data_IF_739331621792
#
_entry.id   IF_739331621792
#
_cell.length_a   1.000
_cell.length_b   1.000
_cell.length_c   1.000
_cell.angle_alpha   90.00
_cell.angle_beta   90.00
_cell.angle_gamma   90.00
#
_symmetry.space_group_name_H-M   'P 1'
#
loop_
_entity.id
_entity.type
_entity.pdbx_description
1 polymer ?
#
# COMPACT_ATOMS: atom_id res chain seq x y z
N UNK A 1 46.51 28.36 -14.93
CA UNK A 1 45.56 27.93 -15.42
C UNK A 1 44.76 26.76 -14.79
N UNK A 2 43.67 27.54 -13.80
CA UNK A 2 42.93 26.80 -12.79
C UNK A 2 41.70 27.37 -12.60
N UNK A 3 41.01 27.81 -13.85
CA UNK A 3 39.63 28.53 -13.83
C UNK A 3 38.61 27.91 -14.81
N UNK A 4 39.01 26.86 -15.36
CA UNK A 4 38.69 25.79 -16.56
C UNK A 4 37.21 24.62 -16.04
N UNK A 5 37.40 24.21 -14.46
CA UNK A 5 37.02 23.28 -14.15
C UNK A 5 35.54 23.53 -13.31
N UNK A 6 35.62 24.65 -12.90
CA UNK A 6 34.56 24.94 -11.99
C UNK A 6 33.15 25.54 -13.29
N UNK A 7 33.49 26.22 -13.89
CA UNK A 7 32.75 26.43 -15.19
C UNK A 7 31.79 25.36 -16.23
N UNK A 8 32.55 24.15 -15.93
CA UNK A 8 32.31 22.92 -16.82
C UNK A 8 31.36 22.15 -15.42
N UNK A 9 31.09 22.66 -14.79
CA UNK A 9 30.67 22.21 -13.42
C UNK A 9 29.11 23.24 -13.60
N UNK A 10 29.36 24.38 -13.22
CA UNK A 10 28.24 24.99 -12.96
C UNK A 10 27.53 25.36 -14.56
N UNK A 11 28.03 24.91 -15.31
CA UNK A 11 27.06 24.48 -16.64
C UNK A 11 26.47 23.39 -17.34
N UNK A 12 26.85 22.12 -16.57
CA UNK A 12 26.69 20.95 -16.62
C UNK A 12 24.83 21.35 -15.70
N UNK A 13 25.55 21.67 -14.39
CA UNK A 13 24.23 21.97 -13.36
C UNK A 13 23.02 22.71 -14.30
N UNK A 14 23.58 23.67 -14.71
CA UNK A 14 22.30 24.60 -16.06
C UNK A 14 21.68 24.02 -16.89
N UNK A 15 22.51 22.93 -17.76
CA UNK A 15 21.72 22.47 -18.92
C UNK A 15 20.55 21.11 -18.50
N UNK A 16 20.93 20.78 -17.13
CA UNK A 16 20.14 19.96 -16.56
C UNK A 16 18.64 20.23 -16.30
N UNK A 17 18.79 21.68 -15.95
CA UNK A 17 17.74 22.33 -15.53
C UNK A 17 17.20 22.55 -16.95
N UNK A 18 16.82 21.36 -17.54
CA UNK A 18 15.82 21.84 -18.66
C UNK A 18 14.56 22.08 -18.26
N UNK A 19 13.98 23.27 -18.71
CA UNK A 19 13.03 24.16 -18.52
C UNK A 19 11.46 23.44 -18.85
N UNK A 20 11.46 21.88 -18.37
CA UNK A 20 10.45 20.86 -18.61
C UNK A 20 9.06 20.75 -17.28
N UNK A 21 8.04 21.23 -17.94
CA UNK A 21 6.90 20.99 -16.56
C UNK A 21 7.40 20.14 -15.62
N UNK A 22 7.89 20.41 -14.45
CA UNK A 22 7.76 19.60 -13.57
C UNK A 22 6.56 19.68 -12.76
N UNK A 23 6.01 18.37 -12.21
CA UNK A 23 4.57 18.25 -11.98
C UNK A 23 5.30 17.90 -9.81
N UNK A 24 4.42 18.57 -9.31
CA UNK A 24 4.53 18.37 -8.04
C UNK A 24 3.46 17.77 -7.34
N UNK A 25 3.87 16.43 -7.04
CA UNK A 25 3.09 15.77 -6.26
C UNK A 25 3.41 15.75 -4.96
N UNK A 26 1.95 16.29 -3.88
CA UNK A 26 1.92 16.46 -2.53
C UNK A 26 2.01 14.70 -1.54
N UNK A 27 2.69 14.20 -0.87
CA UNK A 27 2.12 13.16 0.05
C UNK A 27 2.34 13.36 1.95
N UNK A 28 2.06 12.72 2.49
CA UNK A 28 2.09 13.00 3.71
C UNK A 28 3.20 11.84 4.06
N UNK A 29 3.97 11.32 4.53
CA UNK A 29 4.51 10.52 5.57
C UNK A 29 4.12 10.30 7.10
N UNK A 30 3.84 9.55 8.14
CA UNK A 30 3.67 9.43 9.71
C UNK A 30 4.91 9.50 9.86
N UNK A 31 5.14 10.50 10.92
CA UNK A 31 6.25 10.19 11.61
C UNK A 31 6.04 9.73 13.22
N UNK A 32 6.61 8.87 13.71
CA UNK A 32 6.66 7.77 14.30
C UNK A 32 7.40 7.96 15.74
N UNK A 33 6.87 7.81 17.37
CA UNK A 33 7.77 8.02 18.43
C UNK A 33 7.46 6.82 19.29
N UNK A 34 8.54 5.71 19.26
CA UNK A 34 8.74 4.12 19.65
C UNK A 34 7.07 3.66 18.63
N UNK A 35 6.15 3.21 18.94
CA UNK A 35 4.99 3.14 18.55
C UNK A 35 3.30 3.74 18.10
N UNK A 36 3.69 4.94 18.24
CA UNK A 36 2.52 6.10 18.23
C UNK A 36 2.99 7.33 16.73
N UNK A 37 1.64 6.66 15.71
CA UNK A 37 1.40 8.06 14.76
C UNK A 37 1.78 9.55 15.27
N UNK A 38 3.08 10.09 15.63
CA UNK A 38 2.76 11.26 16.33
C UNK A 38 2.57 12.54 15.32
N UNK A 39 2.82 12.57 14.29
CA UNK A 39 2.24 13.41 13.90
C UNK A 39 2.63 12.74 11.64
N UNK A 40 2.27 13.76 11.22
CA UNK A 40 2.89 13.93 9.93
C UNK A 40 3.74 14.99 9.00
N UNK A 41 4.93 14.36 8.40
CA UNK A 41 5.75 14.95 7.37
C UNK A 41 4.85 15.46 6.09
N UNK A 42 5.04 16.68 5.54
CA UNK A 42 4.95 17.14 4.02
C UNK A 42 6.25 16.43 3.51
N UNK A 43 5.75 15.41 2.56
CA UNK A 43 6.60 14.94 1.19
C UNK A 43 6.34 15.39 0.01
N UNK A 44 7.03 16.16 -0.71
CA UNK A 44 7.07 16.77 -2.16
C UNK A 44 8.62 16.15 -2.60
N UNK A 45 7.42 15.01 -3.89
CA UNK A 45 7.63 14.55 -4.81
C UNK A 45 7.58 15.60 -6.22
N UNK A 46 8.62 15.34 -6.93
CA UNK A 46 8.79 16.15 -8.39
C UNK A 46 8.95 15.41 -9.39
N UNK A 47 8.21 15.17 -10.39
CA UNK A 47 8.12 14.29 -11.53
C UNK A 47 8.99 15.39 -12.96
N UNK A 48 9.46 14.55 -13.65
CA UNK A 48 9.59 15.62 -15.43
C UNK A 48 8.13 15.02 -15.74
N UNK A 49 8.36 15.64 -17.17
CA UNK A 49 7.38 15.50 -18.34
C UNK A 49 6.92 14.05 -18.58
N UNK A 50 7.74 12.91 -18.42
CA UNK A 50 7.64 11.91 -18.64
C UNK A 50 6.94 11.41 -17.73
N UNK A 51 6.61 11.70 -15.89
CA UNK A 51 6.53 11.46 -14.99
C UNK A 51 7.47 10.34 -13.96
N UNK A 52 8.71 10.24 -14.66
CA UNK A 52 9.67 9.94 -13.70
C UNK A 52 9.61 11.47 -12.32
N UNK A 53 9.91 10.47 -11.56
CA UNK A 53 10.99 11.02 -10.06
C UNK A 53 12.25 11.30 -10.49
N UNK A 54 12.23 12.86 -10.39
CA UNK A 54 13.20 13.38 -10.29
C UNK A 54 13.83 13.65 -8.91
N UNK A 55 13.07 14.23 -7.86
CA UNK A 55 13.42 14.50 -7.21
C UNK A 55 12.33 14.47 -5.86
N UNK A 56 12.85 14.05 -4.34
CA UNK A 56 11.93 13.73 -3.23
C UNK A 56 12.59 14.83 -2.05
N UNK A 57 11.67 15.50 -1.52
CA UNK A 57 12.30 16.10 -0.12
C UNK A 57 11.43 15.89 0.96
N UNK A 58 11.76 16.11 2.21
CA UNK A 58 11.11 15.55 3.37
C UNK A 58 11.77 16.08 4.42
N UNK A 59 11.21 16.02 6.16
CA UNK A 59 11.46 16.49 6.86
C UNK A 59 11.36 17.25 7.33
N UNK A 60 11.23 18.06 8.64
CA UNK A 60 10.75 19.35 9.52
C UNK A 60 10.94 20.64 8.89
N UNK A 61 11.76 20.78 7.56
CA UNK A 61 11.29 22.07 6.82
C UNK A 61 12.28 21.46 5.29
N UNK A 62 12.15 20.43 4.41
CA UNK A 62 12.81 19.85 3.88
C UNK A 62 14.46 19.96 3.47
N UNK A 63 15.05 19.73 4.37
CA UNK A 63 16.22 19.78 4.54
C UNK A 63 17.33 18.56 4.13
N UNK A 64 16.44 17.75 3.66
CA UNK A 64 17.08 16.61 3.08
C UNK A 64 16.27 16.61 1.45
N UNK A 65 16.97 16.81 0.27
CA UNK A 65 16.65 16.20 -0.85
C UNK A 65 17.71 15.00 -2.32
N UNK A 66 16.85 14.21 -2.28
CA UNK A 66 17.51 12.92 -3.35
C UNK A 66 17.01 13.50 -4.77
N UNK A 67 18.29 14.08 -5.95
CA UNK A 67 18.16 14.26 -7.28
C UNK A 67 18.66 12.55 -7.48
N UNK A 68 17.84 12.62 -8.52
CA UNK A 68 17.98 10.94 -9.44
C UNK A 68 17.97 11.16 -10.93
N UNK A 69 19.27 10.79 -11.13
CA UNK A 69 20.05 10.55 -12.31
C UNK A 69 19.29 9.12 -13.23
N UNK A 70 18.38 8.67 -14.21
CA UNK A 70 17.92 7.63 -14.95
C UNK A 70 19.37 7.34 -15.56
N UNK A 71 20.24 8.03 -16.35
CA UNK A 71 21.08 7.60 -17.23
C UNK A 71 22.18 6.96 -16.73
N UNK A 72 22.59 7.90 -15.73
CA UNK A 72 23.78 7.18 -14.88
C UNK A 72 23.68 6.38 -13.70
N UNK A 73 21.75 6.16 -13.46
CA UNK A 73 21.32 5.05 -12.46
C UNK A 73 22.04 5.52 -11.15
N UNK A 74 22.24 6.85 -10.84
CA UNK A 74 22.88 7.43 -9.83
C UNK A 74 21.55 8.30 -8.65
N UNK A 75 21.93 8.11 -7.52
CA UNK A 75 21.39 9.24 -6.66
C UNK A 75 22.22 10.19 -5.59
N UNK A 76 21.99 11.44 -5.77
CA UNK A 76 23.04 12.50 -5.10
C UNK A 76 22.01 12.75 -3.86
N UNK A 77 22.09 12.92 -2.98
CA UNK A 77 21.63 13.36 -1.49
C UNK A 77 21.99 14.88 -0.94
N UNK A 78 21.47 15.94 -0.50
CA UNK A 78 21.57 17.32 -0.23
C UNK A 78 21.33 17.36 0.80
N UNK A 79 21.95 17.96 2.03
CA UNK A 79 21.18 18.25 3.04
C UNK A 79 21.47 19.55 3.35
N UNK A 80 20.78 20.69 3.44
CA UNK A 80 20.91 22.39 3.55
C UNK A 80 21.51 22.60 2.15
N UNK A 81 21.18 22.46 1.21
CA UNK A 81 21.73 22.49 0.31
C UNK A 81 23.06 22.10 -0.52
N UNK A 82 23.67 21.26 0.67
CA UNK A 82 25.13 20.63 0.45
C UNK A 82 25.08 19.02 0.11
N UNK A 83 25.81 18.27 -0.76
CA UNK A 83 26.03 17.41 -1.19
C UNK A 83 26.66 16.12 -0.11
N UNK A 84 26.21 15.66 0.41
CA UNK A 84 26.76 14.58 1.46
C UNK A 84 26.20 13.38 1.18
N UNK A 85 25.80 12.43 0.32
CA UNK A 85 25.69 11.18 -0.02
C UNK A 85 25.70 10.88 -1.68
N UNK A 86 26.24 10.10 -2.16
CA UNK A 86 26.16 9.40 -3.47
C UNK A 86 25.86 8.27 -3.33
N UNK A 87 24.76 7.58 -4.46
CA UNK A 87 24.25 6.54 -4.59
C UNK A 87 24.14 5.94 -5.62
N UNK A 88 24.42 4.80 -6.07
CA UNK A 88 24.31 4.24 -7.27
C UNK A 88 23.71 2.73 -6.89
N UNK A 89 22.13 2.70 -8.11
CA UNK A 89 21.45 2.16 -8.15
C UNK A 89 22.00 0.64 -8.83
N UNK A 90 22.03 -0.36 -7.63
CA UNK A 90 21.68 -1.89 -8.54
C UNK A 90 20.81 -2.21 -9.28
N UNK A 91 20.97 -3.48 -9.94
CA UNK A 91 19.96 -4.07 -10.70
C UNK A 91 18.61 -5.12 -10.04
N UNK A 92 17.42 -4.64 -10.63
CA UNK A 92 16.35 -4.89 -10.01
C UNK A 92 15.54 -6.49 -10.60
N UNK A 93 14.65 -7.11 -10.16
CA UNK A 93 13.81 -8.08 -10.70
C UNK A 93 12.08 -7.78 -10.35
N UNK A 94 11.53 -7.94 -11.31
CA UNK A 94 9.97 -8.19 -11.09
C UNK A 94 9.51 -9.17 -12.17
N UNK A 95 8.62 -9.67 -11.35
CA UNK A 95 7.90 -10.95 -11.94
C UNK A 95 6.45 -10.42 -11.49
N UNK A 96 5.05 -10.07 -12.80
CA UNK A 96 4.16 -9.92 -12.06
C UNK A 96 3.26 -10.14 -13.14
N UNK A 97 1.68 -10.46 -12.20
CA UNK A 97 0.61 -10.52 -13.36
C UNK A 97 -0.20 -9.44 -13.56
N UNK A 98 -1.65 -9.01 -13.66
CA UNK A 98 -2.70 -8.33 -13.90
C UNK A 98 -2.87 -7.87 -12.34
N UNK A 99 -2.43 -8.37 -11.33
CA UNK A 99 -3.56 -8.44 -9.93
C UNK A 99 -2.03 -8.52 -8.55
N UNK A 100 -1.24 -8.99 -9.14
CA UNK A 100 -0.12 -9.35 -8.24
C UNK A 100 1.64 -9.25 -8.70
N UNK A 101 2.74 -8.95 -7.84
CA UNK A 101 3.37 -8.75 -7.96
C UNK A 101 4.77 -9.28 -7.10
N UNK A 102 5.68 -9.54 -7.73
CA UNK A 102 7.23 -9.96 -6.59
C UNK A 102 7.97 -9.01 -7.57
N UNK A 103 8.64 -8.01 -6.36
CA UNK A 103 9.86 -6.90 -6.42
C UNK A 103 11.11 -7.52 -5.63
N UNK A 104 12.36 -7.99 -6.13
CA UNK A 104 13.39 -8.10 -5.69
C UNK A 104 13.84 -6.40 -5.43
N UNK A 105 13.88 -5.60 -4.73
CA UNK A 105 14.64 -4.82 -4.52
C UNK A 105 16.03 -4.42 -4.46
N UNK A 106 16.45 -5.50 -3.90
CA UNK A 106 17.86 -5.76 -3.30
C UNK A 106 18.83 -6.88 -3.52
N UNK A 107 19.14 -7.62 -3.49
CA UNK A 107 20.40 -8.68 -4.04
C UNK A 107 21.73 -8.01 -3.57
N UNK A 108 22.26 -8.91 -2.35
CA UNK A 108 23.44 -8.51 -1.84
C UNK A 108 23.85 -10.01 -1.26
N UNK A 109 25.21 -10.23 -1.37
CA UNK A 109 25.90 -11.75 -1.23
C UNK A 109 25.34 -12.13 0.06
N UNK A 110 24.79 -11.42 0.79
CA UNK A 110 24.59 -11.98 2.00
C UNK A 110 22.76 -11.37 2.81
N UNK A 111 22.25 -11.02 1.81
CA UNK A 111 21.21 -9.94 1.91
C UNK A 111 19.96 -9.89 0.69
N UNK A 112 18.44 -10.22 0.86
CA UNK A 112 17.68 -9.79 -0.31
C UNK A 112 16.39 -9.36 0.31
N UNK A 113 15.97 -8.51 -0.27
CA UNK A 113 14.22 -7.42 0.31
C UNK A 113 13.64 -7.93 -1.24
N UNK A 114 12.57 -8.48 -1.06
CA UNK A 114 11.60 -8.56 -1.45
C UNK A 114 10.27 -7.79 -1.41
N UNK A 115 9.46 -7.28 -2.09
CA UNK A 115 8.21 -6.69 -2.19
C UNK A 115 7.27 -7.93 -2.96
N UNK A 116 6.36 -8.07 -2.20
CA UNK A 116 5.18 -9.16 -2.80
C UNK A 116 3.83 -8.51 -2.57
N UNK A 117 3.20 -8.49 -3.51
CA UNK A 117 2.02 -8.00 -3.23
C UNK A 117 0.87 -8.77 -3.75
N UNK A 118 -0.31 -9.65 -3.02
CA UNK A 118 -1.39 -10.40 -3.47
C UNK A 118 -2.12 -9.91 -2.89
N UNK A 119 -3.36 -10.24 -3.65
CA UNK A 119 -5.13 -10.00 -2.36
C UNK A 119 -5.25 -8.96 -1.85
N UNK A 120 -4.43 -7.57 -2.12
CA UNK A 120 -4.52 -6.27 -2.04
C UNK A 120 -3.75 -6.18 -0.57
N UNK A 121 -2.48 -7.65 0.04
CA UNK A 121 -1.69 -6.85 0.56
C UNK A 121 -0.16 -7.00 0.23
N UNK A 122 0.36 -5.72 0.73
CA UNK A 122 1.93 -6.00 0.06
C UNK A 122 2.69 -6.47 1.21
N UNK A 123 3.81 -7.57 0.97
CA UNK A 123 4.29 -7.98 2.28
C UNK A 123 5.78 -7.77 1.48
N UNK A 124 6.34 -6.69 2.79
CA UNK A 124 8.09 -6.71 2.60
C UNK A 124 8.82 -8.00 3.52
N UNK A 125 9.66 -8.77 2.69
CA UNK A 125 10.47 -10.23 3.07
C UNK A 125 12.02 -9.89 2.85
N UNK A 126 12.74 -9.49 4.41
CA UNK A 126 14.12 -9.38 5.14
C UNK A 126 14.68 -10.26 5.02
N UNK A 127 15.17 -11.06 4.04
CA UNK A 127 16.28 -12.27 4.41
C UNK A 127 17.87 -11.61 4.61
N UNK A 128 18.08 -12.51 5.52
CA UNK A 128 19.73 -12.58 5.91
C UNK A 128 20.41 -13.54 6.68
N UNK A 129 21.34 -14.08 6.27
CA UNK A 129 22.05 -15.17 6.48
C UNK A 129 21.52 -16.60 7.23
N UNK A 130 20.70 -16.82 6.20
CA UNK A 130 19.72 -18.19 6.50
C UNK A 130 18.78 -18.25 7.34
N UNK A 131 18.38 -16.95 8.21
CA UNK A 131 17.60 -16.83 8.89
C UNK A 131 16.01 -17.01 8.30
N UNK A 132 14.83 -17.14 8.89
CA UNK A 132 13.72 -17.00 8.48
C UNK A 132 13.76 -15.32 8.51
N UNK A 133 12.66 -15.10 7.27
CA UNK A 133 12.76 -13.81 6.71
C UNK A 133 11.94 -13.16 8.04
N UNK A 134 12.27 -11.91 8.87
CA UNK A 134 11.30 -10.30 9.06
C UNK A 134 10.49 -9.83 7.83
N UNK A 135 9.29 -10.07 8.18
CA UNK A 135 7.73 -10.14 7.56
C UNK A 135 6.85 -8.65 8.13
N UNK A 136 6.91 -7.77 7.42
CA UNK A 136 6.30 -6.46 7.31
C UNK A 136 4.74 -6.53 6.46
N UNK A 137 3.63 -6.67 6.82
CA UNK A 137 2.51 -6.95 6.05
C UNK A 137 1.69 -5.11 6.10
N UNK A 138 1.78 -4.89 4.74
CA UNK A 138 0.76 -3.17 4.30
C UNK A 138 -0.61 -4.01 3.89
N UNK A 139 -1.55 -3.71 4.72
CA UNK A 139 -2.78 -3.62 4.14
C UNK A 139 -3.20 -2.65 4.00
N UNK A 140 -3.58 -2.80 2.25
CA UNK A 140 -3.96 -0.95 1.53
C UNK A 140 -5.08 -0.77 1.17
N UNK A 141 -6.38 -0.09 1.43
CA UNK A 141 -7.92 -0.29 1.63
C UNK A 141 -8.38 1.25 0.67
N UNK A 142 -9.53 1.25 0.25
CA UNK A 142 -10.07 2.67 -0.09
C UNK A 142 -10.83 2.97 0.98
N UNK A 143 -10.61 4.12 2.05
CA UNK A 143 -11.21 4.64 3.15
C UNK A 143 -13.00 5.47 2.56
N UNK A 144 -12.54 6.01 1.45
CA UNK A 144 -14.01 6.75 0.89
C UNK A 144 -13.10 7.04 -0.89
N UNK A 145 -14.30 7.90 -1.24
CA UNK A 145 -13.66 8.16 -2.91
C UNK A 145 -12.13 8.98 -2.68
N UNK A 146 -12.07 9.75 -2.04
CA UNK A 146 -11.04 10.70 -1.92
C UNK A 146 -9.64 9.99 -1.12
N UNK A 147 -9.46 8.75 -0.35
CA UNK A 147 -8.41 8.89 0.07
C UNK A 147 -8.37 6.91 0.32
N UNK A 148 -7.25 6.45 0.20
CA UNK A 148 -6.64 5.41 0.58
C UNK A 148 -6.02 5.35 1.83
N UNK A 149 -6.05 4.23 2.78
CA UNK A 149 -5.55 4.11 4.26
C UNK A 149 -4.59 2.41 3.73
N UNK A 150 -3.10 2.83 4.68
CA UNK A 150 -2.60 1.51 4.59
C UNK A 150 -2.62 1.33 6.11
N UNK A 151 -2.48 0.26 6.93
CA UNK A 151 -2.56 -0.32 8.05
C UNK A 151 -1.39 -1.66 7.68
N UNK A 152 -0.43 -0.97 9.06
CA UNK A 152 0.88 -2.18 8.86
C UNK A 152 1.17 -3.36 9.82
N UNK A 153 1.61 -4.43 9.93
CA UNK A 153 1.47 -5.19 10.78
C UNK A 153 3.20 -6.02 10.72
N UNK A 154 3.71 -6.18 11.81
CA UNK A 154 4.92 -6.09 11.92
C UNK A 154 5.08 -7.94 12.32
N UNK A 155 5.99 -8.81 11.67
CA UNK A 155 6.59 -9.49 12.43
C UNK A 155 7.93 -9.48 12.58
N UNK A 156 8.62 -9.66 13.80
CA UNK A 156 9.91 -9.99 14.21
C UNK A 156 10.69 -11.01 14.64
N UNK A 157 11.21 -11.68 14.55
CA UNK A 157 11.91 -13.01 15.27
C UNK A 157 12.98 -11.92 16.42
N UNK A 158 12.56 -12.83 17.94
CA UNK A 158 13.31 -12.06 19.10
C UNK A 158 14.43 -12.94 18.86
N UNK A 159 15.40 -12.33 19.77
CA UNK A 159 16.53 -12.92 19.85
C UNK A 159 16.78 -15.01 19.68
N UNK A 160 15.72 -15.11 20.79
CA UNK A 160 15.23 -16.63 20.94
C UNK A 160 14.53 -17.49 19.64
N UNK A 161 14.55 -17.14 18.53
CA UNK A 161 13.86 -17.77 17.45
C UNK A 161 12.54 -17.71 17.86
N UNK A 162 11.62 -16.99 18.29
CA UNK A 162 10.45 -16.98 18.50
C UNK A 162 9.94 -15.88 17.77
N UNK A 163 8.56 -15.98 16.98
CA UNK A 163 7.91 -14.87 16.53
C UNK A 163 7.15 -14.01 17.56
N UNK A 164 7.71 -12.12 17.88
CA UNK A 164 6.87 -11.58 18.40
C UNK A 164 6.38 -10.48 17.42
N UNK A 165 4.92 -10.61 18.17
CA UNK A 165 4.00 -9.78 17.25
C UNK A 165 3.99 -8.29 17.75
N UNK A 166 4.40 -7.17 16.78
CA UNK A 166 4.07 -6.17 16.85
C UNK A 166 3.25 -5.21 16.24
N UNK A 167 1.84 -5.05 17.05
CA UNK A 167 0.70 -4.55 16.29
C UNK A 167 0.80 -3.51 16.40
N UNK A 168 1.26 -2.51 15.28
CA UNK A 168 1.21 -0.74 15.59
C UNK A 168 0.10 -0.77 13.64
N UNK A 169 -1.29 -0.01 14.68
CA UNK A 169 -1.83 0.40 13.95
C UNK A 169 -1.74 1.64 13.35
N UNK A 170 -0.28 1.71 12.28
CA UNK A 170 -0.29 2.69 11.61
C UNK A 170 -1.07 3.11 10.14
N UNK A 171 -2.03 4.18 10.28
CA UNK A 171 -2.90 4.50 9.41
C UNK A 171 -2.15 5.60 8.32
N UNK A 172 -1.70 5.23 7.39
CA UNK A 172 -0.94 6.43 6.73
C UNK A 172 -2.05 6.41 5.73
N UNK A 173 -2.70 7.61 5.62
CA UNK A 173 -3.46 8.49 4.28
C UNK A 173 -2.84 8.45 3.10
N UNK A 174 -3.68 8.20 1.68
CA UNK A 174 -2.89 8.39 0.46
C UNK A 174 -4.08 9.14 -0.03
N UNK A 175 -3.81 10.82 -0.69
CA UNK A 175 -5.13 11.02 -1.49
C UNK A 175 -5.25 10.56 -2.97
N UNK A 176 -6.58 9.74 -3.20
CA UNK A 176 -6.33 9.54 -4.42
C UNK A 176 -6.08 10.43 -5.66
N UNK A 177 -6.50 11.76 -5.59
CA UNK A 177 -5.85 12.74 -6.62
C UNK A 177 -4.22 12.43 -6.67
N UNK A 178 -3.61 12.32 -5.61
CA UNK A 178 -1.95 12.43 -5.61
C UNK A 178 -1.36 10.63 -6.18
N UNK A 179 -2.09 9.73 -5.78
CA UNK A 179 -2.03 8.75 -6.18
C UNK A 179 -2.26 8.91 -8.06
N UNK A 180 -3.29 8.83 -8.24
CA UNK A 180 -3.39 9.05 -10.00
C UNK A 180 -2.46 9.73 -10.31
N UNK A 181 -1.64 10.93 -9.81
CA UNK A 181 -0.81 11.80 -9.98
C UNK A 181 0.55 11.19 -10.37
N UNK A 182 0.97 9.88 -9.78
CA UNK A 182 2.06 9.19 -9.97
C UNK A 182 2.37 7.90 -10.68
N UNK A 183 1.11 7.10 -10.83
CA UNK A 183 1.62 6.41 -12.22
C UNK A 183 1.39 6.73 -13.38
N UNK A 184 2.44 6.46 -14.83
CA UNK A 184 2.39 6.82 -15.76
C UNK A 184 1.76 5.94 -16.46
N UNK A 185 1.62 6.33 -17.62
CA UNK A 185 1.29 4.98 -19.18
C UNK A 185 2.78 4.66 -19.53
N UNK A 186 4.03 5.16 -19.11
CA UNK A 186 5.23 4.22 -19.08
C UNK A 186 5.52 3.27 -18.51
N UNK A 187 5.25 1.75 -18.18
CA UNK A 187 5.75 0.72 -17.37
C UNK A 187 7.29 0.89 -17.12
N UNK A 188 7.90 1.30 -18.05
CA UNK A 188 9.58 1.25 -16.96
C UNK A 188 9.53 2.54 -16.28
N UNK A 189 8.97 3.81 -16.51
CA UNK A 189 9.11 4.63 -15.33
C UNK A 189 8.34 4.49 -14.45
N UNK A 190 6.93 3.72 -14.46
CA UNK A 190 6.26 2.90 -13.72
C UNK A 190 7.05 2.31 -12.50
N UNK A 191 8.20 1.20 -12.99
CA UNK A 191 9.24 0.65 -12.26
C UNK A 191 10.39 0.75 -11.57
N UNK A 192 10.72 1.82 -12.58
CA UNK A 192 12.11 2.98 -11.81
C UNK A 192 11.37 3.88 -10.94
N UNK A 193 10.33 4.60 -11.04
CA UNK A 193 9.83 5.08 -9.79
C UNK A 193 9.27 4.24 -8.29
N UNK A 194 8.84 2.96 -8.57
CA UNK A 194 8.66 2.01 -7.89
C UNK A 194 9.98 2.18 -6.52
N UNK A 195 10.89 1.33 -7.85
CA UNK A 195 12.51 1.74 -6.79
C UNK A 195 12.97 2.22 -6.15
N UNK A 196 12.38 3.83 -7.16
CA UNK A 196 13.03 5.24 -6.17
C UNK A 196 12.20 4.87 -4.82
N UNK A 197 11.00 4.69 -4.63
CA UNK A 197 10.09 4.96 -3.40
C UNK A 197 10.59 3.89 -2.74
N UNK A 198 10.87 2.35 -2.77
CA UNK A 198 11.38 1.53 -2.13
C UNK A 198 12.64 2.29 -0.99
N UNK A 199 12.95 2.83 -2.06
CA UNK A 199 14.55 3.45 -1.28
C UNK A 199 14.36 4.24 0.03
N UNK A 200 13.32 5.38 -0.55
CA UNK A 200 13.08 6.13 0.58
C UNK A 200 11.68 6.22 1.40
N UNK A 201 11.66 4.36 1.51
CA UNK A 201 10.52 3.77 2.60
C UNK A 201 8.94 4.44 2.32
N UNK A 202 9.08 4.71 1.28
CA UNK A 202 7.68 4.52 0.44
C UNK A 202 6.93 3.52 -0.46
N UNK A 203 7.56 2.22 0.35
CA UNK A 203 7.00 0.96 -0.62
C UNK A 203 5.32 0.79 -0.33
N UNK A 204 4.68 0.86 0.54
CA UNK A 204 3.34 1.44 0.10
C UNK A 204 2.50 1.89 -0.82
N UNK A 205 3.30 2.54 -1.69
CA UNK A 205 3.19 2.99 -2.66
C UNK A 205 3.15 2.21 -4.33
N UNK A 206 3.78 1.23 -4.38
CA UNK A 206 4.52 0.64 -5.11
C UNK A 206 3.65 -0.46 -6.16
N UNK A 207 2.48 -0.50 -5.29
CA UNK A 207 1.58 -1.17 -5.98
C UNK A 207 0.76 -0.28 -7.12
N UNK A 208 0.32 0.48 -6.58
CA UNK A 208 0.04 2.12 -7.62
C UNK A 208 0.55 2.50 -8.86
N UNK A 209 1.79 1.68 -8.48
CA UNK A 209 2.66 1.82 -10.06
C UNK A 209 2.53 1.06 -10.71
N UNK A 210 2.88 -0.44 -10.19
CA UNK A 210 2.99 -1.43 -10.54
C UNK A 210 1.38 -2.30 -11.51
N UNK A 211 0.20 -2.08 -10.77
CA UNK A 211 -0.59 -2.90 -10.88
C UNK A 211 -1.57 -1.72 -12.06
N UNK A 212 -1.98 -2.71 -12.79
CA UNK A 212 -3.47 -1.66 -13.35
C UNK A 212 -4.28 -1.71 -12.76
N UNK A 213 -4.95 -2.98 -11.97
CA UNK A 213 -6.25 -2.91 -10.88
C UNK A 213 -6.39 -2.03 -9.36
N UNK A 214 -7.22 -2.09 -9.83
CA UNK A 214 -7.39 -1.29 -8.17
C UNK A 214 -6.92 -2.27 -6.74
N UNK A 215 -6.23 -1.58 -6.11
CA UNK A 215 -5.28 -2.09 -4.79
C UNK A 215 -6.07 -2.03 -3.63
N UNK A 216 -6.70 -3.11 -3.21
CA UNK A 216 -7.86 -3.08 -2.31
C UNK A 216 -7.60 -4.28 -1.51
N UNK A 217 -7.19 -3.80 -0.46
CA UNK A 217 -7.16 -5.72 0.39
C UNK A 217 -8.79 -5.94 0.66
N UNK A 218 -8.95 -6.65 0.03
CA UNK A 218 -10.76 -7.38 0.24
C UNK A 218 -9.98 -8.60 1.33
N UNK A 219 -10.82 -8.81 2.12
CA UNK A 219 -11.47 -10.21 2.94
C UNK A 219 -10.79 -11.58 1.93
N UNK A 220 -9.97 -12.42 1.85
CA UNK A 220 -9.54 -13.22 1.48
C UNK A 220 -10.94 -14.06 1.26
N UNK A 221 -12.03 -14.70 1.68
CA UNK A 221 -13.15 -15.26 1.75
C UNK A 221 -13.99 -14.83 2.64
N UNK A 222 -15.52 -15.07 2.21
CA UNK A 222 -16.72 -15.06 2.81
C UNK A 222 -16.98 -16.41 2.82
N UNK A 223 -17.25 -17.00 4.04
CA UNK A 223 -18.14 -18.46 3.92
C UNK A 223 -19.17 -18.18 4.85
N UNK A 224 -20.11 -18.97 4.56
CA UNK A 224 -21.69 -19.10 5.31
C UNK A 224 -21.70 -20.54 5.83
N UNK A 225 -22.42 -21.01 6.74
CA UNK A 225 -22.88 -22.19 7.31
C UNK A 225 -24.77 -22.81 6.09
N UNK A 226 -25.09 -21.55 5.31
CA UNK A 226 -25.61 -21.70 5.08
C UNK A 226 -26.28 -21.01 4.05
N UNK A 227 -26.66 -20.93 2.75
CA UNK A 227 -27.26 -19.78 1.51
C UNK A 227 -28.78 -20.05 0.79
N UNK A 228 -29.47 -19.05 0.70
CA UNK A 228 -30.66 -18.95 -0.09
C UNK A 228 -30.66 -19.08 -1.25
N UNK A 229 -30.90 -20.35 -2.28
CA UNK A 229 -31.28 -20.22 -3.38
C UNK A 229 -32.88 -19.81 -3.97
N UNK A 230 -32.94 -18.97 -4.66
CA UNK A 230 -34.46 -18.66 -5.20
C UNK A 230 -34.02 -18.45 -7.09
N UNK A 231 -34.82 -18.99 -7.55
CA UNK A 231 -34.66 -19.41 -8.98
C UNK A 231 -32.97 -18.94 -9.67
N UNK A 232 -33.15 -18.23 -10.42
CA UNK A 232 -31.80 -17.86 -10.55
C UNK A 232 -30.96 -16.50 -9.68
N UNK A 233 -31.76 -16.31 -8.20
CA UNK A 233 -30.51 -15.67 -7.76
C UNK A 233 -29.90 -16.31 -6.39
N UNK A 234 -28.38 -16.59 -6.44
CA UNK A 234 -27.92 -17.09 -4.99
C UNK A 234 -27.72 -15.95 -4.30
N UNK A 235 -28.20 -16.00 -2.65
CA UNK A 235 -27.76 -14.86 -1.99
C UNK A 235 -26.48 -15.73 -1.12
N UNK A 236 -25.29 -15.53 -1.34
CA UNK A 236 -23.93 -16.72 -0.75
C UNK A 236 -23.42 -15.30 -0.12
N UNK A 237 -22.61 -16.05 0.89
CA UNK A 237 -21.95 -15.02 1.66
C UNK A 237 -20.42 -14.13 1.22
N UNK A 238 -20.24 -14.65 -0.48
CA UNK A 238 -19.14 -13.25 -0.91
C UNK A 238 -20.17 -12.15 -1.68
N UNK A 239 -21.48 -12.72 -1.52
CA UNK A 239 -22.15 -11.17 -1.78
C UNK A 239 -21.68 -10.18 -0.85
N UNK A 240 -21.42 -10.40 0.63
CA UNK A 240 -21.04 -9.37 1.55
C UNK A 240 -20.00 -8.49 1.06
N UNK A 241 -18.91 -9.21 0.07
CA UNK A 241 -17.96 -7.76 -0.38
C UNK A 241 -18.25 -6.95 -1.18
N UNK A 242 -19.45 -5.98 -0.96
CA UNK A 242 -19.70 -5.30 -1.75
C UNK A 242 -21.20 -4.90 -0.73
N UNK A 243 -21.75 -3.05 -0.77
CA UNK A 243 -22.59 -3.01 0.26
C UNK A 243 -23.94 -2.68 -1.11
N UNK A 244 -23.35 -2.87 -2.24
CA UNK A 244 -24.51 -2.48 -3.48
C UNK A 244 -24.61 -4.14 -4.17
N UNK A 245 -25.76 -4.75 -3.71
CA UNK A 245 -25.97 -6.58 -4.75
C UNK A 245 -26.92 -7.25 -3.86
N UNK A 246 -26.78 -8.51 -4.43
CA UNK A 246 -27.89 -9.34 -3.54
C UNK A 246 -26.87 -9.57 -1.71
N UNK A 247 -28.37 -9.31 -0.89
CA UNK A 247 -27.40 -9.95 0.24
C UNK A 247 -26.61 -11.48 0.00
N UNK A 248 -26.29 -11.28 1.35
CA UNK A 248 -26.47 -12.82 1.80
C UNK A 248 -27.80 -13.13 2.86
N UNK A 249 -28.57 -14.19 2.55
CA UNK A 249 -29.41 -15.07 2.94
C UNK A 249 -29.40 -16.02 3.29
N UNK A 250 -29.91 -16.39 4.71
CA UNK A 250 -29.94 -18.12 5.24
C UNK A 250 -30.79 -18.71 4.63
N UNK A 251 -30.27 -20.20 4.26
CA UNK A 251 -31.07 -21.07 3.70
C UNK A 251 -32.12 -21.60 4.96
N UNK A 252 -32.12 -21.19 5.95
CA UNK A 252 -33.05 -21.83 6.90
C UNK A 252 -34.20 -20.75 6.67
N UNK A 253 -33.99 -19.34 6.40
CA UNK A 253 -34.93 -18.84 6.45
C UNK A 253 -34.69 -17.85 7.55
N UNK A 254 -34.58 -18.41 8.77
CA UNK A 254 -34.00 -17.96 10.51
C UNK A 254 -33.27 -17.21 10.80
N UNK A 255 -31.87 -17.86 10.01
CA UNK A 255 -30.39 -17.38 10.30
C UNK A 255 -30.18 -16.96 11.62
N UNK A 256 -30.84 -18.58 12.43
CA UNK A 256 -30.36 -18.64 13.66
C UNK A 256 -29.42 -19.50 13.60
N UNK A 257 -28.41 -19.77 14.68
CA UNK A 257 -26.76 -20.54 14.24
C UNK A 257 -26.32 -20.60 13.46
N UNK A 258 -26.82 -19.96 12.16
CA UNK A 258 -25.75 -19.27 10.89
C UNK A 258 -24.85 -18.41 11.23
N UNK A 259 -23.16 -19.19 11.41
CA UNK A 259 -22.19 -18.20 10.84
C UNK A 259 -21.57 -17.83 9.38
N UNK A 260 -21.45 -16.38 9.24
CA UNK A 260 -20.71 -16.00 8.55
C UNK A 260 -19.19 -16.07 8.97
N UNK A 261 -18.06 -16.77 8.35
CA UNK A 261 -16.70 -16.68 8.65
C UNK A 261 -16.41 -15.87 7.51
N UNK A 262 -15.43 -14.26 7.95
CA UNK A 262 -14.82 -13.69 7.29
C UNK A 262 -13.23 -14.00 7.85
N UNK A 263 -12.70 -14.46 6.26
CA UNK A 263 -11.28 -14.85 6.14
C UNK A 263 -10.51 -13.51 5.90
N UNK A 264 -10.00 -13.15 6.89
CA UNK A 264 -8.88 -12.22 7.03
C UNK A 264 -7.92 -12.28 6.21
N UNK A 265 -6.75 -11.59 5.82
CA UNK A 265 -5.67 -11.65 5.49
C UNK A 265 -5.07 -11.41 6.55
N UNK A 266 -4.69 -11.86 7.68
CA UNK A 266 -4.11 -12.16 8.96
C UNK A 266 -3.79 -10.61 9.62
N UNK A 267 -3.97 -10.47 10.97
CA UNK A 267 -3.18 -9.33 11.41
C UNK A 267 -4.26 -7.71 10.79
N UNK A 268 -5.10 -7.57 10.43
CA UNK A 268 -5.68 -6.34 10.16
C UNK A 268 -6.67 -5.75 11.01
N UNK A 269 -6.54 -4.51 11.47
CA UNK A 269 -7.79 -4.24 12.39
C UNK A 269 -9.03 -3.64 11.35
N UNK A 270 -9.99 -4.67 11.31
CA UNK A 270 -10.93 -3.57 10.69
C UNK A 270 -11.88 -3.35 11.34
N UNK A 271 -12.43 -1.72 10.96
CA UNK A 271 -13.94 -1.43 10.88
C UNK A 271 -14.72 -2.26 10.29
N UNK A 272 -15.50 -3.52 11.13
CA UNK A 272 -16.27 -4.06 10.85
C UNK A 272 -17.97 -3.66 10.64
N UNK A 273 -17.83 -2.82 8.95
CA UNK A 273 -19.64 -1.86 9.37
C UNK A 273 -20.44 -3.49 9.04
N UNK A 274 -21.33 -3.49 9.82
CA UNK A 274 -22.58 -4.23 9.21
C UNK A 274 -23.99 -3.91 9.41
N UNK A 275 -24.43 -4.16 8.05
CA UNK A 275 -25.68 -4.07 7.73
C UNK A 275 -26.74 -5.14 7.92
N UNK A 276 -27.69 -4.73 9.03
CA UNK A 276 -28.68 -6.30 9.60
C UNK A 276 -30.01 -6.03 8.58
N UNK A 277 -30.26 -6.35 6.71
CA UNK A 277 -31.25 -6.13 6.36
C UNK A 277 -30.78 -6.09 4.87
N UNK A 278 -31.55 -5.79 4.04
CA UNK A 278 -32.18 -5.66 2.35
C UNK A 278 -32.47 -4.27 2.53
N UNK A 279 -31.45 -3.87 1.95
CA UNK A 279 -31.16 -2.28 1.34
C UNK A 279 -31.55 -1.65 -0.15
N UNK A 280 -33.03 -1.59 -0.33
CA UNK A 280 -33.19 -1.36 -1.43
C UNK A 280 -33.77 -0.24 -1.37
N UNK A 281 -33.34 0.26 -2.22
CA UNK A 281 -33.97 2.10 -2.68
C UNK A 281 -35.28 2.64 -3.33
N UNK A 282 -35.68 1.33 -4.06
CA UNK A 282 -36.73 1.15 -5.18
C UNK A 282 -37.62 0.11 -3.71
N UNK A 283 -37.60 -0.46 -3.27
CA UNK A 283 -38.39 -1.92 -2.07
C UNK A 283 -37.95 -0.89 -0.91
N UNK A 284 -38.00 0.00 -0.22
CA UNK A 284 -38.23 0.06 0.82
C UNK A 284 -39.24 -0.81 1.91
N UNK A 285 -40.23 -0.95 1.14
CA UNK A 285 -41.26 -1.94 2.32
C UNK A 285 -40.36 -3.26 2.53
N UNK A 286 -39.63 -4.13 2.10
CA UNK A 286 -39.36 -5.07 2.72
C UNK A 286 -38.53 -5.12 3.49
N UNK A 287 -37.78 -3.88 3.93
CA UNK A 287 -37.11 -3.45 5.06
C UNK A 287 -37.93 -3.87 6.16
N UNK A 288 -39.36 -3.51 6.04
CA UNK A 288 -40.16 -3.99 7.29
C UNK A 288 -40.50 -5.21 7.18
N UNK A 289 -40.88 -5.93 6.29
CA UNK A 289 -41.12 -7.25 5.80
C UNK A 289 -40.40 -8.35 6.47
N UNK A 290 -39.10 -8.20 6.31
CA UNK A 290 -38.02 -8.77 6.53
C UNK A 290 -37.21 -9.29 7.99
N UNK A 291 -37.51 -10.21 8.36
CA UNK A 291 -36.98 -10.61 9.68
C UNK A 291 -35.17 -10.72 9.80
N UNK A 292 -35.22 -9.82 11.30
CA UNK A 292 -33.71 -9.23 11.19
C UNK A 292 -32.55 -10.47 12.36
N UNK A 293 -32.03 -10.31 12.21
CA UNK A 293 -31.27 -10.89 13.33
C UNK A 293 -31.06 -9.94 14.41
N UNK A 294 -31.99 -10.60 15.66
CA UNK A 294 -31.71 -9.05 16.98
C UNK A 294 -30.43 -9.37 17.50
N UNK A 295 -29.95 -10.32 17.70
CA UNK A 295 -28.86 -10.91 18.76
C UNK A 295 -27.79 -11.18 17.20
N UNK A 296 -26.28 -10.80 17.64
CA UNK A 296 -25.51 -10.56 16.63
C UNK A 296 -23.86 -11.16 17.90
N UNK A 297 -23.42 -12.46 17.40
CA UNK A 297 -21.96 -12.47 18.52
C UNK A 297 -21.30 -12.49 17.38
N UNK A 298 -20.04 -11.35 17.88
CA UNK A 298 -19.05 -11.31 16.94
C UNK A 298 -17.68 -12.43 17.80
N UNK A 299 -16.82 -12.65 17.19
CA UNK A 299 -15.52 -14.14 17.57
C UNK A 299 -14.21 -13.33 16.87
N UNK A 300 -13.50 -12.82 17.22
CA UNK A 300 -12.05 -13.50 16.50
C UNK A 300 -11.48 -14.78 16.60
N UNK A 301 -10.88 -15.21 15.84
CA UNK A 301 -10.08 -16.66 16.01
C UNK A 301 -9.06 -16.49 17.52
N UNK A 302 -8.44 -15.43 17.42
CA UNK A 302 -7.67 -14.67 19.09
C UNK A 302 -8.42 -14.92 20.09
N UNK A 303 -9.61 -15.09 20.42
CA UNK A 303 -10.59 -15.15 21.46
C UNK A 303 -10.86 -16.15 22.06
N UNK A 304 -9.76 -17.60 21.66
CA UNK A 304 -9.99 -18.73 22.79
C UNK A 304 -8.46 -18.55 23.58
#
# INVERSE_FOLDING_TARGET
>A
MKTNKLIFLCLFILTTFTLYAQKTIKLKRPVFSKHDCTGYEDVILKTDETGRICSLSYGDSFNTEAVINRESKTEYFYRNNKPYKERIFTDYELTKTDSSFTFQALKKENMSVFYVFSSGILKEYYYHNDREPDLEHYYIYKTNDNNYSVSICKHRQNIMGKMDFDDYINIIEYPVQAINQLKTADKDINTYNARILIWHSFETLIPFLILDDGIISTPKSYKATSALREKNAFYAAENLRTVSGLPWASANGYGIEDKITIELPRHCLLKLDFYNGYQSETRKDLYKANSRAKKIRIKSLESE
#
